data_IF_308115165738
#
_entry.id   IF_308115165738
#
_cell.length_a   1.000
_cell.length_b   1.000
_cell.length_c   1.000
_cell.angle_alpha   90.00
_cell.angle_beta   90.00
_cell.angle_gamma   90.00
#
_symmetry.space_group_name_H-M   'P 1'
#
loop_
_entity.id
_entity.type
_entity.pdbx_description
1 polymer ?
#
# COMPACT_ATOMS: atom_id res chain seq x y z
N UNK A 1 -16.35 -4.90 -17.05
CA UNK A 1 -14.87 -4.67 -16.36
C UNK A 1 -14.24 -5.64 -17.25
N UNK A 2 -12.89 -4.96 -17.66
CA UNK A 2 -11.55 -6.02 -17.85
C UNK A 2 -11.05 -6.68 -16.50
N UNK A 3 -11.16 -7.81 -16.71
CA UNK A 3 -9.91 -8.42 -15.55
C UNK A 3 -9.36 -7.13 -14.36
N UNK A 4 -9.56 -7.82 -13.29
CA UNK A 4 -8.81 -6.92 -12.35
C UNK A 4 -7.18 -7.41 -12.42
N UNK A 5 -6.45 -7.02 -12.36
CA UNK A 5 -5.30 -6.91 -11.94
C UNK A 5 -4.69 -7.08 -10.48
N UNK A 6 -4.22 -8.62 -10.22
CA UNK A 6 -4.42 -8.86 -9.01
C UNK A 6 -2.65 -8.97 -8.56
N UNK A 7 -2.76 -8.62 -7.50
CA UNK A 7 -1.44 -8.68 -6.74
C UNK A 7 -1.31 -9.24 -5.47
N UNK A 8 -0.20 -9.92 -4.67
CA UNK A 8 -0.04 -10.14 -3.56
C UNK A 8 1.11 -9.78 -3.25
N UNK A 9 1.03 -9.36 -1.52
CA UNK A 9 1.79 -8.86 -0.88
C UNK A 9 2.70 -10.17 -0.34
N UNK A 10 3.97 -10.57 -0.90
CA UNK A 10 4.48 -11.51 -0.11
C UNK A 10 4.64 -11.66 1.47
N UNK A 11 4.75 -10.81 1.90
CA UNK A 11 4.78 -10.87 3.28
C UNK A 11 3.96 -11.43 4.19
N UNK A 12 2.17 -11.87 3.31
CA UNK A 12 1.32 -12.21 4.02
C UNK A 12 1.32 -13.49 3.92
N UNK A 13 2.44 -13.75 2.95
CA UNK A 13 2.79 -15.53 2.74
C UNK A 13 3.47 -16.10 3.74
N UNK A 14 3.84 -15.57 4.42
CA UNK A 14 4.61 -16.11 5.74
C UNK A 14 5.48 -16.87 5.19
N UNK A 15 6.02 -17.25 3.87
CA UNK A 15 7.61 -17.50 3.22
C UNK A 15 8.75 -17.11 3.00
N UNK A 16 9.67 -18.06 3.46
CA UNK A 16 10.88 -17.43 2.69
C UNK A 16 10.80 -17.00 1.07
N UNK A 17 11.71 -16.13 0.92
CA UNK A 17 11.27 -14.75 -0.26
C UNK A 17 10.82 -15.46 -1.00
N UNK A 18 11.71 -16.09 -2.21
CA UNK A 18 11.95 -17.28 -3.14
C UNK A 18 10.53 -18.27 -3.01
N UNK A 19 10.08 -18.62 -1.88
CA UNK A 19 8.91 -19.36 -1.92
C UNK A 19 7.91 -18.83 -1.90
N UNK A 20 7.49 -17.42 -1.59
CA UNK A 20 7.02 -16.71 -1.70
C UNK A 20 6.27 -15.90 -3.03
N UNK A 21 7.19 -15.90 -3.83
CA UNK A 21 7.66 -15.57 -5.19
C UNK A 21 6.95 -16.76 -5.70
N UNK A 22 6.98 -17.86 -5.96
CA UNK A 22 6.60 -19.16 -6.76
C UNK A 22 5.32 -19.44 -6.24
N UNK A 23 5.07 -19.37 -4.86
CA UNK A 23 3.29 -19.24 -4.27
C UNK A 23 2.08 -17.90 -5.03
N UNK A 24 3.35 -17.26 -4.83
CA UNK A 24 2.33 -15.67 -5.67
C UNK A 24 2.19 -16.33 -7.40
N UNK A 25 2.88 -16.47 -7.39
CA UNK A 25 2.92 -17.19 -9.14
C UNK A 25 1.63 -18.44 -9.37
N UNK A 26 1.91 -19.47 -8.51
CA UNK A 26 0.96 -20.85 -8.81
C UNK A 26 -0.51 -20.25 -8.44
N UNK A 27 -0.72 -19.09 -7.20
CA UNK A 27 -2.07 -18.26 -7.00
C UNK A 27 -2.24 -17.66 -8.19
N UNK A 28 -2.03 -17.36 -9.05
CA UNK A 28 -2.41 -16.60 -10.14
C UNK A 28 -2.39 -15.17 -10.28
N UNK A 29 -1.62 -14.75 -8.80
CA UNK A 29 -0.63 -13.23 -9.21
C UNK A 29 -0.10 -13.04 -10.52
N UNK A 30 -0.65 -11.61 -11.28
CA UNK A 30 -0.08 -10.79 -12.21
C UNK A 30 1.57 -9.99 -11.34
N UNK A 31 1.43 -9.92 -10.33
CA UNK A 31 2.70 -8.95 -9.58
C UNK A 31 2.54 -9.01 -8.15
N UNK A 32 3.26 -9.11 -7.54
CA UNK A 32 4.03 -8.52 -6.37
C UNK A 32 4.16 -7.53 -5.32
N UNK A 33 4.06 -7.27 -4.29
CA UNK A 33 4.16 -6.27 -3.44
C UNK A 33 5.46 -6.95 -2.49
N UNK A 34 6.92 -6.13 -2.48
CA UNK A 34 7.97 -6.04 -1.61
C UNK A 34 8.05 -5.72 -0.54
N UNK A 35 7.98 -6.52 0.58
CA UNK A 35 8.68 -5.97 1.80
C UNK A 35 10.08 -5.25 1.95
N UNK A 36 10.18 -4.29 1.66
CA UNK A 36 12.04 -3.65 1.87
C UNK A 36 12.50 -3.56 2.99
N UNK A 37 11.77 -3.59 4.26
CA UNK A 37 12.31 -3.97 5.45
C UNK A 37 12.51 -5.14 6.25
N UNK A 38 11.53 -6.19 5.36
CA UNK A 38 11.81 -8.07 5.75
C UNK A 38 13.18 -8.02 5.42
N UNK A 39 13.50 -9.52 4.40
CA UNK A 39 13.81 -10.06 3.81
C UNK A 39 14.31 -9.54 3.06
N UNK A 40 14.06 -8.66 2.06
CA UNK A 40 14.24 -7.68 0.65
C UNK A 40 15.09 -6.27 1.97
N UNK A 41 16.09 -6.09 1.72
CA UNK A 41 16.65 -4.91 2.48
C UNK A 41 17.14 -4.04 1.31
N UNK A 42 16.68 -3.04 0.93
CA UNK A 42 17.91 -2.56 -0.08
C UNK A 42 19.42 -1.77 0.20
N UNK A 43 19.56 -1.59 0.86
CA UNK A 43 20.60 -1.65 1.53
C UNK A 43 21.81 -2.79 1.77
N UNK A 44 21.46 -3.63 2.21
CA UNK A 44 22.08 -4.94 1.94
C UNK A 44 22.29 -5.76 0.17
N UNK A 45 21.65 -5.04 -0.55
CA UNK A 45 21.49 -5.67 -1.81
C UNK A 45 22.25 -5.08 -2.88
N UNK A 46 23.32 -5.81 -3.53
CA UNK A 46 24.51 -5.52 -4.14
C UNK A 46 23.69 -5.43 -5.69
N UNK A 47 24.84 -4.39 -6.44
CA UNK A 47 23.96 -4.53 -8.02
C UNK A 47 24.06 -6.03 -8.45
N UNK A 48 24.61 -6.79 -8.23
CA UNK A 48 24.81 -8.56 -8.75
C UNK A 48 23.60 -8.67 -8.78
N UNK A 49 22.76 -8.42 -6.42
CA UNK A 49 21.91 -9.49 -6.05
C UNK A 49 20.71 -8.42 -6.35
N UNK A 50 20.72 -7.20 -7.20
CA UNK A 50 19.31 -6.36 -7.57
C UNK A 50 19.11 -6.66 -9.43
N UNK A 51 19.71 -7.38 -10.01
CA UNK A 51 20.10 -7.99 -11.20
C UNK A 51 19.90 -9.12 -11.22
N UNK A 52 19.97 -10.09 -10.49
CA UNK A 52 20.04 -11.54 -9.61
C UNK A 52 17.89 -11.93 -9.42
N UNK A 53 17.44 -10.55 -8.19
CA UNK A 53 16.36 -10.11 -8.37
C UNK A 53 14.97 -9.93 -9.58
N UNK A 54 15.53 -8.98 -10.48
CA UNK A 54 14.70 -8.82 -11.57
C UNK A 54 14.87 -9.92 -12.78
N UNK A 55 15.65 -10.69 -12.57
CA UNK A 55 15.63 -11.97 -13.61
C UNK A 55 14.89 -13.37 -12.61
N UNK A 56 15.22 -13.06 -11.14
CA UNK A 56 13.55 -14.41 -10.69
C UNK A 56 12.52 -13.52 -10.60
N UNK A 57 12.20 -12.14 -11.31
CA UNK A 57 10.77 -11.76 -11.23
C UNK A 57 10.67 -12.13 -12.76
N UNK A 58 11.62 -11.89 -13.76
CA UNK A 58 11.45 -12.19 -14.83
C UNK A 58 11.13 -13.67 -15.73
N UNK A 59 12.00 -14.44 -15.25
CA UNK A 59 11.46 -15.60 -15.41
C UNK A 59 10.18 -16.40 -14.66
N UNK A 60 9.96 -15.97 -13.32
CA UNK A 60 8.53 -15.96 -13.04
C UNK A 60 7.27 -15.20 -13.76
N UNK A 61 7.63 -14.49 -15.12
CA UNK A 61 6.63 -13.48 -14.92
C UNK A 61 5.79 -12.96 -14.01
N UNK A 62 6.31 -11.88 -13.15
CA UNK A 62 5.99 -11.53 -12.23
C UNK A 62 6.33 -9.72 -12.19
N UNK A 63 5.65 -8.89 -12.15
CA UNK A 63 5.86 -7.80 -11.76
C UNK A 63 5.69 -7.39 -10.36
N UNK A 64 6.29 -6.15 -9.85
CA UNK A 64 6.61 -5.23 -8.63
C UNK A 64 5.34 -4.35 -9.17
N UNK A 65 4.20 -4.73 -8.66
CA UNK A 65 3.32 -3.63 -8.45
C UNK A 65 3.61 -2.38 -7.83
N UNK A 66 3.94 -2.37 -6.24
CA UNK A 66 4.70 -1.58 -5.28
C UNK A 66 5.68 -2.67 -4.02
N UNK A 67 6.58 -1.91 -3.88
CA UNK A 67 7.21 -2.05 -2.66
C UNK A 67 6.89 -1.48 -1.37
N UNK A 68 6.70 -2.12 -0.14
CA UNK A 68 6.34 -1.29 0.96
C UNK A 68 7.43 -1.01 2.06
N UNK A 69 7.31 0.02 2.77
CA UNK A 69 8.22 0.67 3.12
C UNK A 69 7.94 0.89 4.77
N UNK A 70 7.42 0.00 5.51
CA UNK A 70 6.45 0.52 6.99
C UNK A 70 7.37 0.63 7.96
N UNK A 71 7.10 2.15 8.14
CA UNK A 71 8.20 2.73 9.11
C UNK A 71 7.34 2.73 10.44
N UNK A 72 8.61 2.68 11.86
CA UNK A 72 7.78 2.66 13.32
C UNK A 72 6.73 3.94 13.44
N UNK A 73 7.43 4.68 13.01
CA UNK A 73 7.03 6.05 13.23
C UNK A 73 6.01 6.73 12.24
N UNK A 74 5.24 7.64 12.07
CA UNK A 74 5.16 8.74 10.86
C UNK A 74 5.99 9.71 10.42
N UNK A 75 5.87 10.11 9.70
CA UNK A 75 6.23 11.86 9.29
C UNK A 75 6.06 12.81 10.05
N UNK A 76 4.95 12.96 11.21
CA UNK A 76 4.64 13.73 11.78
C UNK A 76 5.30 13.60 13.40
N UNK A 77 6.46 12.85 13.42
CA UNK A 77 7.05 12.82 14.45
C UNK A 77 8.66 12.91 14.49
N UNK A 78 9.16 14.44 14.83
CA UNK A 78 10.20 14.64 14.44
C UNK A 78 11.48 13.64 14.85
N UNK A 79 11.63 13.42 16.11
CA UNK A 79 12.26 12.17 16.53
C UNK A 79 12.93 11.28 15.11
N UNK A 80 14.21 11.10 14.98
CA UNK A 80 14.65 10.23 13.85
C UNK A 80 14.27 10.71 12.03
N UNK A 81 13.54 11.58 12.48
CA UNK A 81 12.84 12.01 10.98
C UNK A 81 13.49 11.90 9.85
N UNK A 82 14.46 12.85 9.91
CA UNK A 82 15.62 12.68 8.97
C UNK A 82 16.08 11.19 8.06
N UNK A 83 16.46 10.61 9.68
CA UNK A 83 16.54 9.32 8.90
C UNK A 83 15.65 8.38 8.33
N UNK A 84 14.50 8.77 8.74
CA UNK A 84 13.03 7.65 7.99
C UNK A 84 12.99 8.39 6.97
N UNK A 85 13.12 9.45 6.49
CA UNK A 85 12.98 10.49 5.09
C UNK A 85 14.38 9.35 4.07
N UNK A 86 15.39 9.81 5.07
CA UNK A 86 16.47 9.09 4.03
C UNK A 86 15.95 8.03 3.85
N UNK A 87 15.66 7.06 4.48
CA UNK A 87 15.64 5.54 4.79
C UNK A 87 14.23 5.25 3.22
N UNK A 88 13.28 6.15 3.41
CA UNK A 88 12.25 6.04 2.63
C UNK A 88 12.89 6.31 1.07
N UNK A 89 13.67 7.52 1.06
CA UNK A 89 14.10 7.53 -0.84
C UNK A 89 14.82 6.60 -1.11
N UNK A 90 15.62 5.66 -0.48
CA UNK A 90 16.49 4.43 -0.53
C UNK A 90 15.46 3.70 -1.18
N UNK A 91 14.05 3.40 -0.25
CA UNK A 91 13.68 2.64 -0.90
C UNK A 91 12.54 3.21 -2.19
N UNK A 92 12.03 4.33 -2.15
CA UNK A 92 12.18 4.96 -3.57
C UNK A 92 12.85 4.59 -4.93
N UNK A 93 13.85 4.61 -4.60
CA UNK A 93 15.38 3.75 -6.04
C UNK A 93 15.11 2.72 -5.80
N UNK A 94 15.34 1.63 -4.91
CA UNK A 94 14.71 0.57 -5.16
C UNK A 94 13.27 0.22 -5.84
N UNK A 95 12.39 0.85 -5.35
CA UNK A 95 11.05 0.27 -6.04
C UNK A 95 11.43 0.69 -7.68
N UNK A 96 11.95 1.89 -7.79
CA UNK A 96 12.16 2.45 -9.01
C UNK A 96 13.15 1.27 -9.92
N UNK A 97 14.00 0.89 -9.54
CA UNK A 97 15.13 0.05 -9.67
C UNK A 97 14.57 -1.87 -10.16
N UNK A 98 13.32 -1.79 -9.50
CA UNK A 98 12.78 -3.00 -9.88
C UNK A 98 11.34 -3.07 -10.90
N UNK A 99 10.77 -1.60 -11.42
CA UNK A 99 10.37 -1.21 -12.08
C UNK A 99 8.78 -0.89 -11.59
N UNK A 100 8.56 -0.74 -10.26
CA UNK A 100 7.75 -0.55 -9.57
C UNK A 100 7.75 1.45 -9.49
N UNK A 101 6.71 2.12 -8.98
CA UNK A 101 6.50 3.64 -9.50
C UNK A 101 5.99 3.88 -8.44
N UNK A 102 5.96 2.83 -6.84
CA UNK A 102 5.27 3.19 -5.82
C UNK A 102 6.13 2.74 -4.58
N UNK A 103 6.22 3.38 -3.65
CA UNK A 103 6.27 3.03 -2.01
C UNK A 103 4.90 3.43 -1.62
N UNK A 104 4.40 2.18 -1.02
CA UNK A 104 3.29 2.46 0.15
C UNK A 104 4.08 2.24 1.52
N UNK A 105 3.57 3.14 2.33
CA UNK A 105 3.23 3.21 3.79
C UNK A 105 2.29 4.11 4.58
N UNK A 106 2.56 4.10 5.92
CA UNK A 106 1.93 4.35 6.53
C UNK A 106 2.71 5.80 6.92
N UNK A 107 1.40 7.31 6.45
CA UNK A 107 2.61 8.70 6.75
C UNK A 107 2.94 8.93 8.03
N UNK A 108 1.49 8.54 9.29
CA UNK A 108 1.33 8.70 10.39
C UNK A 108 0.24 9.46 10.37
N UNK A 109 -0.32 10.08 11.81
CA UNK A 109 -1.23 10.80 12.46
C UNK A 109 -1.70 12.14 11.60
N UNK A 110 -2.89 12.10 10.74
CA UNK A 110 -3.15 13.32 9.80
C UNK A 110 -3.65 14.16 11.55
N UNK A 111 -3.30 15.69 11.37
CA UNK A 111 -3.30 16.17 12.54
C UNK A 111 -4.84 17.32 12.28
N UNK A 112 -5.44 17.12 13.32
CA UNK A 112 -6.93 17.51 13.43
C UNK A 112 -6.91 19.12 12.61
N UNK A 113 -6.48 19.65 13.00
CA UNK A 113 -5.86 21.20 12.22
C UNK A 113 -4.69 21.32 11.65
N UNK A 114 -5.12 22.47 10.46
CA UNK A 114 -4.11 22.39 9.51
C UNK A 114 -3.13 23.31 9.79
N UNK A 115 -2.62 23.49 10.93
CA UNK A 115 -1.63 24.25 11.68
C UNK A 115 -0.99 24.00 12.61
N UNK A 116 0.09 24.20 13.39
CA UNK A 116 0.90 24.13 14.55
C UNK A 116 2.76 22.88 14.02
N UNK A 117 3.37 22.73 15.38
CA UNK A 117 3.98 22.09 14.72
C UNK A 117 4.27 20.41 14.14
N UNK A 118 3.70 19.53 14.81
CA UNK A 118 3.08 18.61 14.22
C UNK A 118 2.67 18.45 12.63
N UNK A 119 1.27 19.56 11.80
CA UNK A 119 1.23 19.71 10.85
C UNK A 119 2.28 20.23 9.76
N UNK A 120 3.37 21.07 10.28
CA UNK A 120 4.16 21.61 9.72
C UNK A 120 5.42 20.41 9.64
N UNK A 121 5.59 19.90 10.64
CA UNK A 121 6.85 18.83 10.13
C UNK A 121 6.44 18.03 9.06
N UNK A 122 4.63 17.43 9.73
CA UNK A 122 4.45 16.66 8.45
C UNK A 122 3.97 16.89 6.96
N UNK A 123 3.92 17.78 6.43
CA UNK A 123 4.18 19.11 5.23
C UNK A 123 5.37 18.77 5.00
N UNK A 124 6.50 19.27 5.57
CA UNK A 124 7.97 19.73 5.38
C UNK A 124 7.85 18.53 4.64
N UNK A 125 8.00 17.27 5.76
CA UNK A 125 8.81 15.16 5.44
C UNK A 125 7.47 15.15 3.70
N UNK A 126 6.97 15.26 3.88
CA UNK A 126 5.93 15.19 2.19
C UNK A 126 6.31 15.49 1.30
N UNK A 127 6.69 16.61 1.54
CA UNK A 127 7.03 17.78 0.37
C UNK A 127 8.24 16.98 -0.06
N UNK A 128 9.27 17.37 0.58
CA UNK A 128 10.69 16.76 0.67
C UNK A 128 10.59 15.07 -0.31
N UNK A 129 10.07 14.35 0.49
CA UNK A 129 9.59 12.91 -0.30
C UNK A 129 9.02 13.18 -1.55
N UNK A 130 8.01 13.98 -1.63
CA UNK A 130 7.27 14.29 -2.80
C UNK A 130 8.36 14.85 -4.14
N UNK A 131 8.91 15.97 -3.98
CA UNK A 131 10.01 16.48 -5.08
C UNK A 131 10.70 15.39 -5.17
N UNK A 132 11.33 14.12 -4.58
CA UNK A 132 12.13 13.54 -4.40
C UNK A 132 12.12 12.15 -5.29
N UNK A 133 10.65 11.96 -5.18
CA UNK A 133 9.77 10.93 -5.92
C UNK A 133 9.47 11.65 -6.99
N UNK A 134 9.36 12.61 -7.74
CA UNK A 134 8.89 12.95 -9.00
C UNK A 134 10.17 12.77 -9.21
N UNK A 135 11.26 13.33 -9.10
CA UNK A 135 13.14 13.25 -9.43
C UNK A 135 13.11 11.49 -9.97
N UNK A 136 13.25 10.69 -8.77
CA UNK A 136 13.31 9.37 -9.09
C UNK A 136 12.30 8.03 -9.89
N UNK A 137 11.05 8.70 -10.04
CA UNK A 137 10.21 8.04 -11.07
C UNK A 137 9.34 6.94 -9.93
N UNK A 138 9.47 7.33 -8.47
CA UNK A 138 8.55 6.26 -7.64
C UNK A 138 8.04 7.28 -6.67
N UNK A 139 6.93 7.45 -6.45
CA UNK A 139 5.64 8.23 -5.58
C UNK A 139 6.15 7.81 -3.89
N UNK A 140 5.55 8.28 -3.01
CA UNK A 140 5.51 7.81 -1.37
C UNK A 140 4.01 7.28 -2.28
N UNK A 141 2.98 6.56 -1.51
CA UNK A 141 1.57 6.50 -1.65
C UNK A 141 1.58 5.93 0.26
N UNK A 142 0.52 7.32 0.72
CA UNK A 142 -0.37 7.21 1.66
C UNK A 142 -1.06 5.87 1.97
N UNK A 143 -0.92 4.72 3.01
CA UNK A 143 -1.95 3.86 3.29
C UNK A 143 -3.09 3.91 3.92
N UNK A 144 -4.14 4.48 3.68
CA UNK A 144 -5.73 4.73 4.66
C UNK A 144 -5.63 4.08 5.58
N UNK A 145 -6.46 4.32 6.54
CA UNK A 145 -6.83 4.24 7.63
C UNK A 145 -6.82 4.45 9.11
N UNK A 146 -5.68 5.24 9.20
CA UNK A 146 -5.44 5.89 10.07
C UNK A 146 -6.31 7.47 10.78
N UNK A 147 -7.02 7.39 9.52
CA UNK A 147 -8.06 8.96 9.34
C UNK A 147 -9.03 9.16 8.69
N UNK A 148 -9.71 9.60 8.07
CA UNK A 148 -11.04 9.98 7.18
C UNK A 148 -10.49 9.98 6.12
N UNK A 149 -11.12 9.75 5.00
CA UNK A 149 -10.88 9.83 3.73
C UNK A 149 -10.66 11.53 3.18
N UNK A 150 -11.48 12.19 4.00
CA UNK A 150 -11.67 13.94 4.24
C UNK A 150 -10.24 14.65 4.85
N UNK A 151 -9.65 14.11 5.73
CA UNK A 151 -8.87 14.45 6.42
C UNK A 151 -7.62 13.94 5.62
N UNK A 152 -7.30 13.24 4.94
CA UNK A 152 -6.16 12.78 4.02
C UNK A 152 -6.42 13.91 2.78
N UNK A 153 -7.61 14.39 2.69
CA UNK A 153 -7.94 14.98 1.59
C UNK A 153 -7.27 16.24 1.66
N UNK A 154 -7.96 16.73 3.06
CA UNK A 154 -7.35 17.99 3.45
C UNK A 154 -5.61 18.11 3.38
N UNK A 155 -5.21 16.95 3.75
CA UNK A 155 -3.17 16.81 3.65
C UNK A 155 -3.02 17.24 2.38
N UNK A 156 -3.69 16.39 1.53
CA UNK A 156 -3.30 16.24 0.55
C UNK A 156 -3.18 17.39 -0.49
N UNK A 157 -4.63 18.65 -0.31
CA UNK A 157 -4.63 19.86 -0.81
C UNK A 157 -3.60 20.96 -0.32
N UNK A 158 -3.20 20.42 1.00
CA UNK A 158 -1.52 21.18 1.38
C UNK A 158 -0.59 20.81 1.20
N UNK A 159 -0.68 19.97 0.44
CA UNK A 159 1.25 19.47 -0.48
C UNK A 159 0.87 19.99 -2.31
N UNK A 160 2.49 20.21 -2.40
CA UNK A 160 2.47 20.11 -3.95
C UNK A 160 1.73 19.10 -4.92
N UNK A 161 0.94 19.37 -6.02
CA UNK A 161 0.49 18.51 -7.02
C UNK A 161 1.53 17.28 -6.94
N UNK A 162 1.23 16.17 -6.62
CA UNK A 162 2.03 15.21 -7.28
C UNK A 162 2.68 14.65 -6.28
N UNK A 163 2.52 15.32 -4.91
CA UNK A 163 3.88 14.91 -3.91
C UNK A 163 3.64 13.55 -3.04
N UNK A 164 2.48 12.88 -3.21
CA UNK A 164 1.83 12.27 -2.36
C UNK A 164 0.78 11.01 -3.02
N UNK A 165 0.95 9.95 -2.98
CA UNK A 165 -0.05 9.08 -3.49
C UNK A 165 -1.12 8.96 -2.67
N UNK A 166 -2.04 7.91 -2.92
CA UNK A 166 -3.36 6.97 -1.89
C UNK A 166 -2.69 5.69 -2.28
N UNK A 167 -2.72 5.08 -1.43
CA UNK A 167 -2.85 3.38 -1.05
C UNK A 167 -4.29 3.23 -0.34
N UNK A 168 -5.28 2.97 -0.73
CA UNK A 168 -6.73 2.57 -0.78
C UNK A 168 -6.14 1.51 0.15
N UNK A 169 -6.93 1.40 1.21
CA UNK A 169 -6.98 -0.09 2.42
C UNK A 169 -8.34 -0.19 2.75
N UNK A 170 -9.62 -0.56 2.30
CA UNK A 170 -10.75 -0.72 2.83
C UNK A 170 -10.90 -1.49 3.97
N UNK A 171 -10.48 -2.86 4.32
CA UNK A 171 -9.96 -3.61 5.42
C UNK A 171 -9.59 -2.66 6.88
N UNK A 172 -8.83 -1.49 6.20
CA UNK A 172 -7.92 -0.94 7.58
C UNK A 172 -8.90 0.18 8.07
N UNK A 173 -9.78 1.24 6.82
CA UNK A 173 -10.88 1.81 7.04
C UNK A 173 -12.13 1.32 7.74
N UNK A 174 -12.27 0.33 7.69
CA UNK A 174 -13.63 -0.48 8.42
C UNK A 174 -13.38 -0.61 9.74
N UNK A 175 -12.06 -0.92 10.03
CA UNK A 175 -11.63 -1.78 11.15
C UNK A 175 -11.43 -0.44 12.38
N UNK A 176 -11.08 0.68 11.44
CA UNK A 176 -10.58 2.08 12.44
C UNK A 176 -12.11 2.77 12.70
N UNK A 177 -13.27 2.43 12.04
CA UNK A 177 -14.77 2.79 11.83
C UNK A 177 -14.80 4.05 10.80
N UNK A 178 -14.36 4.05 9.95
CA UNK A 178 -14.44 4.69 8.36
C UNK A 178 -14.69 4.24 7.05
N UNK A 179 -15.95 4.71 6.74
CA UNK A 179 -15.92 4.17 5.14
C UNK A 179 -15.10 4.26 4.28
N UNK A 180 -14.87 3.31 3.14
CA UNK A 180 -14.22 2.84 1.97
C UNK A 180 -14.64 3.70 0.76
N UNK A 181 -16.55 4.25 0.54
CA UNK A 181 -17.15 4.68 0.00
C UNK A 181 -16.72 6.04 0.16
N UNK A 182 -16.81 6.64 0.95
CA UNK A 182 -16.48 8.58 1.64
C UNK A 182 -14.74 8.39 1.33
N UNK A 183 -13.88 7.68 1.28
CA UNK A 183 -12.82 7.56 1.34
C UNK A 183 -12.32 7.64 -0.36
N UNK A 184 -13.35 7.03 -0.79
CA UNK A 184 -12.64 7.36 -2.38
C UNK A 184 -13.39 8.10 -3.13
N UNK A 185 -14.96 8.89 -2.51
CA UNK A 185 -15.16 10.30 -2.86
C UNK A 185 -14.41 11.65 -2.79
N UNK A 186 -13.90 11.61 -1.67
CA UNK A 186 -12.97 12.35 -1.13
C UNK A 186 -11.71 12.43 -1.39
N UNK A 187 -11.18 11.19 -1.83
CA UNK A 187 -9.63 11.08 -2.85
C UNK A 187 -9.45 10.58 -3.95
N UNK A 188 -10.30 10.49 -4.28
CA UNK A 188 -10.35 9.91 -6.02
C UNK A 188 -9.42 9.85 -6.65
N UNK A 189 -8.77 10.88 -7.58
CA UNK A 189 -7.32 10.56 -8.81
C UNK A 189 -6.19 10.12 -7.88
N UNK A 190 -6.39 10.38 -6.59
CA UNK A 190 -5.34 10.61 -5.80
C UNK A 190 -5.20 9.08 -5.45
N UNK A 191 -5.85 8.01 -5.66
CA UNK A 191 -5.77 6.88 -5.01
C UNK A 191 -4.92 5.99 -6.63
N UNK A 192 -3.84 5.66 -6.29
CA UNK A 192 -3.08 4.69 -7.32
C UNK A 192 -2.79 3.52 -6.94
N UNK A 193 -2.65 3.14 -5.69
CA UNK A 193 -3.05 2.08 -5.35
C UNK A 193 -3.70 1.32 -4.18
N UNK A 194 -4.42 -0.19 -4.50
CA UNK A 194 -4.93 -0.76 -3.66
C UNK A 194 -4.77 -1.65 -2.84
N UNK A 195 -4.73 -2.01 -1.53
CA UNK A 195 -4.92 -3.28 -0.86
C UNK A 195 -6.05 -3.89 -0.50
N UNK A 196 -5.93 -4.51 -1.10
CA UNK A 196 -7.29 -5.84 -1.34
C UNK A 196 -7.28 -6.37 0.14
N UNK A 197 -7.78 -5.41 1.30
CA UNK A 197 -8.46 -6.61 2.40
C UNK A 197 -9.37 -6.03 2.90
N UNK A 198 -9.76 -6.35 3.56
CA UNK A 198 -11.34 -6.51 4.24
C UNK A 198 -11.14 -7.11 5.81
N UNK A 199 -12.90 -6.61 6.47
CA UNK A 199 -12.44 -6.57 7.68
C UNK A 199 -13.92 -6.19 8.49
N UNK A 200 -14.03 -6.03 10.10
CA UNK A 200 -15.68 -6.13 10.37
C UNK A 200 -14.98 -5.02 11.38
N UNK A 201 -15.91 -4.28 12.08
CA UNK A 201 -16.13 -3.57 12.83
C UNK A 201 -16.48 -3.93 14.58
N UNK A 202 -15.39 -4.28 15.06
CA UNK A 202 -16.08 -5.17 16.63
C UNK A 202 -16.35 -4.08 17.92
N UNK A 203 -17.55 -4.35 17.69
CA UNK A 203 -18.32 -2.85 18.81
C UNK A 203 -17.75 -3.36 20.33
N UNK A 204 -17.86 -4.94 20.32
CA UNK A 204 -17.49 -5.50 21.70
C UNK A 204 -16.43 -5.17 22.19
N UNK A 205 -15.24 -5.08 21.22
CA UNK A 205 -13.31 -5.17 21.48
C UNK A 205 -13.09 -3.52 21.36
N UNK A 206 -14.17 -2.58 21.25
CA UNK A 206 -13.74 -1.40 21.03
C UNK A 206 -12.91 -1.00 19.87
N UNK A 207 -12.69 -2.58 18.71
CA UNK A 207 -11.69 -1.84 17.33
C UNK A 207 -11.94 -2.74 16.69
N UNK A 208 -12.01 -2.49 15.18
CA UNK A 208 -12.38 -3.66 13.88
C UNK A 208 -11.23 -4.97 14.28
N UNK A 209 -11.28 -5.95 13.46
CA UNK A 209 -10.96 -7.21 13.24
C UNK A 209 -10.79 -7.20 11.69
N UNK A 210 -9.87 -7.82 11.20
CA UNK A 210 -9.39 -8.27 9.94
C UNK A 210 -9.88 -9.65 9.20
N UNK A 211 -10.75 -9.73 8.65
CA UNK A 211 -11.49 -10.89 8.11
C UNK A 211 -10.91 -11.11 6.34
N UNK A 212 -11.17 -12.60 6.35
CA UNK A 212 -10.70 -12.69 5.23
C UNK A 212 -11.20 -12.06 3.59
N UNK A 213 -10.61 -11.85 2.59
CA UNK A 213 -11.86 -10.98 1.75
C UNK A 213 -12.91 -11.86 1.17
N UNK A 214 -14.17 -10.80 1.70
CA UNK A 214 -15.09 -11.01 0.83
C UNK A 214 -15.98 -11.60 1.94
N UNK A 215 -15.79 -11.43 3.02
CA UNK A 215 -16.50 -11.80 4.46
C UNK A 215 -16.70 -11.01 5.60
N UNK A 216 -15.90 -9.83 5.44
CA UNK A 216 -16.06 -8.42 5.94
C UNK A 216 -17.10 -7.64 5.43
N UNK A 217 -17.14 -6.41 5.87
CA UNK A 217 -17.72 -5.47 5.19
C UNK A 217 -17.38 -4.53 4.12
N UNK A 218 -16.31 -4.66 3.29
CA UNK A 218 -16.03 -4.21 2.39
C UNK A 218 -17.04 -4.53 1.31
N UNK A 219 -17.64 -3.69 0.43
CA UNK A 219 -18.06 -3.99 -0.73
C UNK A 219 -17.44 -3.67 -2.01
N UNK A 220 -16.55 -4.91 -2.38
CA UNK A 220 -15.81 -5.06 -2.87
C UNK A 220 -16.22 -4.93 -4.49
N UNK A 221 -17.75 -5.15 -4.86
CA UNK A 221 -18.00 -4.80 -6.38
C UNK A 221 -18.53 -2.93 -6.24
N UNK A 222 -18.90 -2.81 -5.12
CA UNK A 222 -19.06 -1.54 -4.99
C UNK A 222 -18.45 0.04 -4.74
N UNK A 223 -16.50 -0.84 -4.56
CA UNK A 223 -15.84 -0.10 -4.62
C UNK A 223 -14.80 -0.37 -5.65
N UNK A 224 -15.00 -1.44 -6.58
CA UNK A 224 -14.49 -1.38 -7.85
C UNK A 224 -15.40 -0.42 -8.92
N UNK A 225 -16.55 -0.54 -8.72
CA UNK A 225 -17.60 0.58 -9.55
C UNK A 225 -17.10 1.89 -9.25
N UNK A 226 -16.95 2.28 -8.05
CA UNK A 226 -16.47 3.88 -7.29
C UNK A 226 -15.21 4.31 -8.01
N UNK A 227 -13.84 2.98 -7.67
CA UNK A 227 -12.74 3.25 -8.29
C UNK A 227 -12.55 3.55 -9.60
N UNK A 228 -13.52 2.72 -10.83
CA UNK A 228 -13.16 2.55 -12.08
C UNK A 228 -14.32 4.13 -12.08
N UNK A 229 -14.91 4.67 -11.99
CA UNK A 229 -15.30 5.73 -11.75
C UNK A 229 -14.23 6.72 -11.68
N UNK A 230 -13.33 6.59 -10.79
CA UNK A 230 -12.26 7.73 -10.67
C UNK A 230 -11.12 7.20 -12.03
N UNK A 231 -11.10 6.37 -12.92
CA UNK A 231 -10.52 6.08 -13.73
C UNK A 231 -9.33 5.09 -12.81
N UNK A 232 -9.67 4.34 -11.85
CA UNK A 232 -8.67 3.47 -11.56
C UNK A 232 -7.97 2.10 -12.29
N UNK A 233 -6.91 1.70 -12.55
CA UNK A 233 -6.64 0.49 -13.32
C UNK A 233 -5.45 0.11 -13.09
N UNK A 234 -4.83 0.28 -11.75
CA UNK A 234 -3.92 -0.38 -11.15
C UNK A 234 -4.24 -1.61 -10.33
N UNK A 235 -3.24 -2.12 -9.71
CA UNK A 235 -3.37 -3.72 -8.68
C UNK A 235 -4.17 -3.59 -7.31
N UNK A 236 -5.09 -4.60 -7.66
CA UNK A 236 -5.37 -4.98 -6.53
C UNK A 236 -4.95 -6.05 -5.83
N UNK A 237 -4.03 -5.47 -4.79
CA UNK A 237 -3.35 -5.85 -3.86
C UNK A 237 -3.77 -6.72 -2.47
N UNK A 238 -3.61 -8.50 -2.52
CA UNK A 238 -4.25 -8.85 -1.40
C UNK A 238 -2.81 -8.75 -0.26
N UNK A 239 -4.19 -8.44 0.65
CA UNK A 239 -3.03 -7.78 2.16
C UNK A 239 -4.07 -8.85 2.76
N UNK A 240 -3.04 -10.08 3.56
CA UNK A 240 -3.79 -10.64 4.59
C UNK A 240 -2.99 -10.74 5.19
N UNK A 241 -2.77 -10.21 6.48
CA UNK A 241 -1.73 -10.30 7.64
C UNK A 241 -1.58 -11.46 8.55
N UNK A 242 -3.02 -11.63 9.21
CA UNK A 242 -3.19 -12.42 10.35
C UNK A 242 -4.11 -13.53 9.90
N UNK A 243 -3.75 -14.40 8.73
CA UNK A 243 -4.71 -15.36 8.20
C UNK A 243 -3.89 -16.60 8.98
N UNK A 244 -4.86 -17.65 9.33
CA UNK A 244 -4.70 -18.70 10.43
C UNK A 244 -3.76 -19.88 9.13
N UNK A 245 -4.44 -19.56 7.94
CA UNK A 245 -3.61 -20.42 6.50
C UNK A 245 -3.79 -19.56 5.62
N UNK A 246 -2.38 -18.74 5.57
CA UNK A 246 -2.42 -17.85 4.47
C UNK A 246 -2.00 -17.94 3.26
N UNK A 247 -1.55 -19.58 2.63
CA UNK A 247 -2.10 -19.91 0.99
C UNK A 247 -2.80 -20.10 1.00
N UNK A 248 -3.73 -20.82 1.65
CA UNK A 248 -5.25 -21.24 1.38
C UNK A 248 -6.70 -19.57 1.27
N UNK A 249 -6.18 -18.57 2.14
CA UNK A 249 -7.07 -17.24 2.20
C UNK A 249 -6.71 -16.68 1.00
N UNK A 250 -4.99 -16.41 0.90
CA UNK A 250 -4.78 -15.64 -0.26
C UNK A 250 -5.65 -16.51 -1.16
N UNK A 251 -5.48 -17.66 -1.66
CA UNK A 251 -5.98 -18.10 -2.47
C UNK A 251 -7.45 -18.22 -3.02
N UNK A 252 -7.88 -17.78 -2.18
CA UNK A 252 -9.65 -17.63 -1.79
C UNK A 252 -9.24 -16.22 -2.46
N UNK A 253 -9.09 -15.27 -1.82
CA UNK A 253 -8.69 -13.71 -1.88
C UNK A 253 -8.66 -13.97 -3.60
N UNK A 254 -8.05 -14.79 -4.19
CA UNK A 254 -7.47 -14.39 -5.81
C UNK A 254 -8.68 -14.82 -6.44
N UNK A 255 -9.29 -15.80 -6.51
CA UNK A 255 -10.17 -16.48 -6.70
C UNK A 255 -11.44 -15.24 -6.66
N UNK A 256 -11.87 -14.76 -5.85
CA UNK A 256 -12.60 -14.05 -5.42
C UNK A 256 -12.67 -12.58 -6.55
N UNK A 257 -11.51 -11.99 -6.21
CA UNK A 257 -11.31 -10.81 -6.56
C UNK A 257 -11.34 -11.28 -8.26
N UNK A 258 -11.09 -12.70 -8.94
CA UNK A 258 -11.30 -12.59 -10.28
C UNK A 258 -12.48 -12.96 -10.64
N UNK A 259 -13.84 -13.56 -9.75
CA UNK A 259 -14.71 -13.54 -10.32
C UNK A 259 -15.69 -12.06 -10.57
N UNK A 260 -15.38 -11.08 -9.60
CA UNK A 260 -16.03 -9.62 -9.89
C UNK A 260 -15.68 -9.13 -11.48
#
# INVERSE_FOLDING_TARGET
>A
MPPLKIAVDLSCLHLPFKQALLAAKRLGAAAVEIDARGEINPQALSQSGRRQLRKLLDDLDLRVAAVSFRTRRGYDVPHDLQRRIEATKRAMEFAYSLGASLVVNSIGRVPEKSEGPAWTTLIEALADLGGYGQHVGASLAAETGGESGADLARLLAALPPGSLAVCLNPGNLIINGFSPLDAIQALGADIRYVHAKDGVRDLAQGRGIETPLGRGAADFPALCGALEEHGYRGYWTIQRERAENPLAEIGQAVSYLQSL
#
